data_IF_084421683701
#
_entry.id   IF_084421683701
#
_cell.length_a   1.000
_cell.length_b   1.000
_cell.length_c   1.000
_cell.angle_alpha   90.00
_cell.angle_beta   90.00
_cell.angle_gamma   90.00
#
_symmetry.space_group_name_H-M   'P 1'
#
loop_
_entity.id
_entity.type
_entity.pdbx_description
1 polymer ?
#
# COMPACT_ATOMS: atom_id res chain seq x y z
N UNK A 1 3.17 -14.17 -13.44
CA UNK A 1 1.99 -12.99 -12.91
C UNK A 1 2.43 -12.21 -11.93
N UNK A 2 2.20 -10.89 -11.95
CA UNK A 2 3.10 -10.05 -11.11
C UNK A 2 1.86 -10.42 -9.81
N UNK A 3 2.63 -10.95 -8.64
CA UNK A 3 2.41 -11.01 -7.41
C UNK A 3 3.17 -9.66 -6.39
N UNK A 4 2.28 -8.78 -6.12
CA UNK A 4 2.68 -7.63 -5.62
C UNK A 4 2.64 -7.56 -3.98
N UNK A 5 4.08 -7.89 -3.25
CA UNK A 5 3.82 -7.76 -1.91
C UNK A 5 3.42 -6.33 -1.67
N UNK A 6 2.47 -6.56 -0.61
CA UNK A 6 2.19 -4.99 -0.12
C UNK A 6 3.42 -4.21 0.90
N UNK A 7 4.11 -4.80 0.67
CA UNK A 7 6.42 -4.37 1.44
C UNK A 7 6.37 -3.58 -0.19
N UNK A 8 6.27 -3.59 -0.99
CA UNK A 8 6.66 -2.93 -2.34
C UNK A 8 5.76 -1.42 -2.40
N UNK A 9 4.66 -1.95 -1.91
CA UNK A 9 3.53 -0.13 -2.12
C UNK A 9 3.83 0.74 -0.89
N UNK A 10 4.43 -0.42 -0.15
CA UNK A 10 5.24 0.66 1.17
C UNK A 10 6.35 1.45 1.10
N UNK A 11 7.63 0.37 0.46
CA UNK A 11 8.80 1.52 -0.06
C UNK A 11 8.06 2.51 -0.74
N UNK A 12 7.46 2.32 -1.47
CA UNK A 12 6.92 3.61 -2.73
C UNK A 12 6.23 4.55 -1.82
N UNK A 13 5.24 4.69 -1.19
CA UNK A 13 4.97 5.25 -0.41
C UNK A 13 5.59 6.13 0.87
N UNK A 14 6.81 5.15 1.23
CA UNK A 14 7.75 6.29 2.07
C UNK A 14 8.71 7.07 1.05
N UNK A 15 9.50 6.62 -0.09
CA UNK A 15 10.11 7.42 -0.35
C UNK A 15 8.90 8.53 -1.16
N UNK A 16 7.85 8.03 -1.79
CA UNK A 16 6.85 9.50 -2.54
C UNK A 16 5.33 8.96 -2.09
N UNK A 17 5.23 10.03 -1.19
CA UNK A 17 3.66 9.90 -0.86
C UNK A 17 2.81 10.01 -1.95
N UNK A 18 1.62 9.11 -2.36
CA UNK A 18 0.97 9.18 -3.20
C UNK A 18 -0.75 9.41 -2.72
N UNK A 19 -1.59 9.20 -3.71
CA UNK A 19 -3.11 8.96 -3.97
C UNK A 19 -3.54 8.34 -4.03
N UNK A 20 -4.49 7.48 -4.33
CA UNK A 20 -5.00 5.97 -4.39
C UNK A 20 -5.14 6.20 -6.56
N UNK A 21 -5.16 7.39 -6.87
CA UNK A 21 -5.09 7.24 -8.17
C UNK A 21 -3.85 7.13 -8.80
N UNK A 22 -2.89 7.74 -8.35
CA UNK A 22 -1.22 7.74 -8.85
C UNK A 22 -0.71 5.83 -8.30
N UNK A 23 -1.47 5.62 -7.47
CA UNK A 23 -0.76 4.32 -7.10
C UNK A 23 -1.72 3.61 -8.04
N UNK A 24 -3.12 3.19 -8.15
CA UNK A 24 -3.48 2.62 -9.45
C UNK A 24 -2.68 2.97 -10.93
N UNK A 25 -2.55 3.94 -11.22
CA UNK A 25 -1.81 3.97 -12.60
C UNK A 25 -0.30 3.46 -12.48
N UNK A 26 0.22 3.52 -11.40
CA UNK A 26 1.66 3.28 -11.41
C UNK A 26 2.06 1.21 -11.00
N UNK A 27 0.50 0.68 -10.57
CA UNK A 27 0.85 -0.21 -10.30
C UNK A 27 -0.16 -1.06 -11.34
N UNK A 28 -0.72 -0.19 -12.03
CA UNK A 28 -1.99 -0.40 -13.19
C UNK A 28 -2.94 -1.16 -12.08
N UNK A 29 -4.54 -1.14 -12.48
CA UNK A 29 -5.84 -1.10 -11.98
C UNK A 29 -6.18 -2.71 -11.85
N UNK A 30 -5.36 -3.50 -12.45
CA UNK A 30 -5.34 -5.13 -12.96
C UNK A 30 -4.38 -5.95 -12.05
N UNK A 31 -3.75 -4.91 -11.14
CA UNK A 31 -2.23 -5.69 -10.10
C UNK A 31 -3.62 -6.34 -8.77
N UNK A 32 -3.07 -7.69 -8.71
CA UNK A 32 -3.53 -8.41 -7.23
C UNK A 32 -2.56 -8.27 -6.12
N UNK A 33 -2.96 -8.00 -5.19
CA UNK A 33 -1.56 -7.53 -3.96
C UNK A 33 -1.82 -8.68 -3.08
N UNK A 34 -0.79 -9.00 -2.65
CA UNK A 34 -0.49 -10.13 -1.34
C UNK A 34 0.09 -9.78 -0.30
N UNK A 35 -0.63 -9.82 0.80
CA UNK A 35 0.27 -9.46 2.26
C UNK A 35 1.04 -10.89 3.06
N UNK A 36 1.88 -10.96 3.70
CA UNK A 36 2.41 -12.41 4.03
C UNK A 36 0.72 -12.86 5.03
N UNK A 37 -0.16 -12.64 4.95
CA UNK A 37 -1.40 -13.47 5.76
C UNK A 37 -2.57 -13.10 4.32
N UNK A 38 -2.85 -12.85 3.48
CA UNK A 38 -3.88 -12.50 2.82
C UNK A 38 -3.48 -12.24 1.53
N UNK A 39 -4.04 -13.13 0.47
CA UNK A 39 -3.34 -13.01 -1.37
C UNK A 39 -4.83 -12.36 -2.22
N UNK A 40 -4.67 -12.26 -2.88
CA UNK A 40 -5.88 -11.92 -4.33
C UNK A 40 -6.70 -10.72 -3.65
N UNK A 41 -5.40 -9.62 -2.94
CA UNK A 41 -6.34 -8.48 -2.62
C UNK A 41 -6.05 -7.11 -3.84
N UNK A 42 -7.00 -6.67 -4.41
CA UNK A 42 -7.04 -4.91 -5.17
C UNK A 42 -6.48 -3.91 -4.07
N UNK A 43 -5.91 -3.35 -5.33
CA UNK A 43 -5.43 -2.03 -4.28
C UNK A 43 -6.57 -1.14 -3.15
N UNK A 44 -7.85 -1.39 -3.26
CA UNK A 44 -8.71 -0.50 -2.25
C UNK A 44 -8.40 -1.34 -1.03
N UNK A 45 -8.50 -2.50 -1.25
CA UNK A 45 -8.52 -3.78 -0.53
C UNK A 45 -7.52 -3.90 0.18
N UNK A 46 -6.35 -3.84 -0.18
CA UNK A 46 -5.21 -3.50 0.29
C UNK A 46 -5.03 -2.13 1.61
N UNK A 47 -5.11 -1.12 0.48
CA UNK A 47 -5.16 0.30 1.48
C UNK A 47 -5.73 0.22 2.56
N UNK A 48 -7.41 -0.01 2.50
CA UNK A 48 -7.80 -0.17 3.64
C UNK A 48 -7.69 -1.41 4.85
N UNK A 49 -6.82 -2.10 4.09
CA UNK A 49 -6.19 -3.11 5.47
C UNK A 49 -5.03 -1.88 5.68
N UNK A 50 -4.29 -1.59 5.18
CA UNK A 50 -2.85 -0.76 5.49
C UNK A 50 -3.28 0.37 6.80
N UNK A 51 -4.57 0.66 6.35
CA UNK A 51 -5.07 1.64 7.41
C UNK A 51 -5.58 1.29 8.25
N UNK A 52 -6.50 0.06 8.22
CA UNK A 52 -6.57 -0.46 9.46
C UNK A 52 -5.85 -1.12 10.78
N UNK A 53 -4.97 -1.21 9.79
CA UNK A 53 -2.62 -1.34 11.04
C UNK A 53 -2.67 -0.27 10.86
N UNK A 54 -2.67 0.93 11.48
CA UNK A 54 -2.40 1.86 10.82
C UNK A 54 -1.04 1.76 10.45
N UNK A 55 -1.01 1.22 9.48
CA UNK A 55 0.69 1.21 8.21
C UNK A 55 1.08 2.26 7.92
N UNK A 56 -0.68 2.67 6.78
CA UNK A 56 -0.36 3.59 6.61
C UNK A 56 -1.55 4.85 7.16
N UNK A 57 -0.93 6.55 6.74
CA UNK A 57 -1.61 7.31 7.27
C UNK A 57 -2.51 8.10 5.87
N UNK A 58 -3.52 8.94 5.78
CA UNK A 58 -3.99 9.71 4.93
C UNK A 58 -3.91 11.38 5.33
N UNK A 59 -2.67 11.88 4.72
CA UNK A 59 -2.27 13.09 4.57
C UNK A 59 -2.68 13.94 3.50
N UNK A 60 -3.27 15.13 3.62
CA UNK A 60 -3.61 15.78 2.55
C UNK A 60 -4.30 15.12 0.99
N UNK A 61 -5.03 14.04 1.44
CA UNK A 61 -5.65 13.17 0.39
C UNK A 61 -4.43 12.37 -0.20
N UNK A 62 -3.15 12.44 0.28
CA UNK A 62 -2.41 11.58 0.19
C UNK A 62 -2.08 10.45 0.93
N UNK A 63 -1.71 9.02 0.53
CA UNK A 63 -1.45 8.54 1.56
C UNK A 63 0.33 8.54 2.05
N UNK A 64 0.61 8.05 3.26
CA UNK A 64 1.91 8.53 3.59
C UNK A 64 2.12 7.34 4.14
N UNK A 65 3.50 6.48 4.58
CA UNK A 65 3.45 5.43 5.38
C UNK A 65 3.98 5.98 6.77
N UNK A 66 3.41 4.98 8.03
CA UNK A 66 3.70 5.27 8.89
C UNK A 66 4.96 4.59 9.84
N UNK A 67 6.05 5.08 9.50
CA UNK A 67 7.32 4.83 9.46
C UNK A 67 7.34 4.85 11.24
N UNK A 68 6.40 4.96 12.52
CA UNK A 68 6.56 4.34 13.57
C UNK A 68 5.65 3.22 13.99
N UNK A 69 5.48 2.91 12.61
CA UNK A 69 4.57 1.64 13.20
C UNK A 69 5.12 0.51 11.92
N UNK A 70 5.84 1.00 11.06
CA UNK A 70 6.18 0.01 10.16
C UNK A 70 7.90 -0.33 10.76
N UNK A 71 7.59 -1.99 10.98
CA UNK A 71 8.90 -2.27 11.83
C UNK A 71 10.19 -2.59 11.58
N UNK A 72 11.22 -2.10 11.73
CA UNK A 72 12.38 -1.74 12.07
C UNK A 72 12.36 -3.85 12.14
N UNK A 73 12.61 -4.69 11.27
CA UNK A 73 12.67 -6.15 11.19
C UNK A 73 14.36 -6.39 10.73
#
# INVERSE_FOLDING_TARGET
MSEIHAHELLNLLRETPMDREALAQHFGNTVRFHTCKLNDLDLDALLAFLLKRDKIRELEGKFVVNMARVCNH
#
